data_IF_354451081918
#
_entry.id   IF_354451081918
#
_cell.length_a   1.000
_cell.length_b   1.000
_cell.length_c   1.000
_cell.angle_alpha   90.00
_cell.angle_beta   90.00
_cell.angle_gamma   90.00
#
_symmetry.space_group_name_H-M   'P 1'
#
loop_
_entity.id
_entity.type
_entity.pdbx_description
1 polymer ?
#
# COMPACT_ATOMS: atom_id res chain seq x y z
N UNK A 1 5.67 4.88 12.26
CA UNK A 1 6.79 4.71 10.96
C UNK A 1 6.15 3.48 10.24
N UNK A 2 6.06 2.62 11.08
CA UNK A 2 5.39 1.22 9.68
C UNK A 2 4.19 1.95 8.63
N UNK A 3 3.58 2.58 9.35
CA UNK A 3 2.26 2.44 8.46
C UNK A 3 2.29 3.56 7.37
N UNK A 4 3.61 4.46 7.44
CA UNK A 4 3.66 5.29 5.82
C UNK A 4 4.64 4.26 5.38
N UNK A 5 5.54 3.60 5.42
CA UNK A 5 6.19 2.84 4.99
C UNK A 5 4.56 1.62 4.45
N UNK A 6 3.68 1.10 5.03
CA UNK A 6 2.19 0.75 4.48
C UNK A 6 1.98 0.90 3.10
N UNK A 7 1.98 2.09 3.08
CA UNK A 7 1.11 3.62 2.19
C UNK A 7 2.40 3.40 1.05
N UNK A 8 3.23 4.03 1.45
CA UNK A 8 4.65 4.13 0.04
C UNK A 8 5.12 2.80 -0.27
N UNK A 9 5.59 1.47 -0.09
CA UNK A 9 5.70 1.19 -0.64
C UNK A 9 4.88 0.58 -1.73
N UNK A 10 3.41 0.19 -1.70
CA UNK A 10 2.34 0.25 -2.91
C UNK A 10 2.71 0.94 -3.88
N UNK A 11 2.79 2.29 -3.48
CA UNK A 11 2.78 3.78 -4.12
C UNK A 11 4.26 4.04 -4.89
N UNK A 12 5.42 3.66 -4.28
CA UNK A 12 6.36 3.60 -5.19
C UNK A 12 6.94 2.49 -6.47
N UNK A 13 6.10 1.46 -5.70
CA UNK A 13 5.84 0.23 -6.60
C UNK A 13 5.51 -0.19 -7.43
N UNK A 14 4.13 0.81 -7.71
CA UNK A 14 3.34 0.89 -8.53
C UNK A 14 3.64 2.15 -9.65
N UNK A 15 4.25 3.32 -9.21
CA UNK A 15 4.92 4.21 -10.05
C UNK A 15 6.25 3.69 -10.96
N UNK A 16 7.03 2.89 -9.98
CA UNK A 16 8.63 2.23 -10.67
C UNK A 16 7.84 1.12 -11.54
N UNK A 17 6.41 0.61 -11.70
CA UNK A 17 6.16 -0.63 -12.60
C UNK A 17 5.91 -0.23 -13.79
N UNK A 18 5.54 1.37 -13.70
CA UNK A 18 5.13 2.28 -15.23
C UNK A 18 6.38 2.11 -16.33
N UNK A 19 7.37 2.38 -15.79
CA UNK A 19 9.07 2.07 -16.33
C UNK A 19 9.66 0.77 -16.80
N UNK A 20 9.05 -0.07 -16.07
CA UNK A 20 8.95 -1.64 -16.68
C UNK A 20 8.89 -2.15 -17.92
N UNK A 21 9.10 -2.41 -18.54
CA UNK A 21 8.45 -3.09 -20.61
C UNK A 21 8.69 -4.11 -20.49
N UNK A 22 9.07 -4.91 -19.98
CA UNK A 22 9.09 -6.72 -19.53
C UNK A 22 7.93 -6.87 -19.05
N UNK A 23 6.90 -7.68 -20.06
CA UNK A 23 5.48 -8.29 -18.63
C UNK A 23 6.16 -9.51 -17.95
N UNK A 24 7.05 -10.27 -18.22
CA UNK A 24 7.82 -11.41 -16.89
C UNK A 24 7.97 -10.24 -15.48
N UNK A 25 9.04 -9.05 -15.70
CA UNK A 25 9.80 -8.35 -14.98
C UNK A 25 8.67 -7.58 -14.52
N UNK A 26 7.47 -7.35 -14.60
CA UNK A 26 6.35 -6.55 -13.89
C UNK A 26 5.70 -7.08 -13.36
N UNK A 27 5.28 -8.38 -13.31
CA UNK A 27 4.63 -9.36 -12.34
C UNK A 27 5.33 -9.78 -12.07
N UNK A 28 6.01 -10.23 -12.02
CA UNK A 28 7.25 -10.25 -10.83
C UNK A 28 7.80 -9.40 -9.98
N UNK A 29 7.57 -8.35 -10.27
CA UNK A 29 7.81 -7.06 -9.41
C UNK A 29 6.75 -6.80 -8.55
N UNK A 30 5.61 -6.56 -8.94
CA UNK A 30 4.32 -6.28 -8.70
C UNK A 30 3.86 -7.38 -7.59
N UNK A 31 4.14 -8.73 -7.77
CA UNK A 31 3.94 -9.41 -6.76
C UNK A 31 5.04 -9.63 -5.28
N UNK A 32 5.85 -8.80 -5.68
CA UNK A 32 7.04 -8.56 -4.72
C UNK A 32 7.19 -7.39 -4.04
N UNK A 33 6.40 -6.40 -4.44
CA UNK A 33 6.05 -4.98 -3.89
C UNK A 33 4.84 -5.61 -2.83
N UNK A 34 3.88 -6.23 -3.29
CA UNK A 34 2.76 -6.85 -2.73
C UNK A 34 2.95 -7.96 -1.37
N UNK A 35 3.89 -9.02 -1.37
CA UNK A 35 4.09 -9.36 -0.38
C UNK A 35 5.41 -8.88 0.67
N UNK A 36 5.88 -7.81 0.12
CA UNK A 36 6.36 -7.04 1.02
C UNK A 36 5.84 -6.31 1.94
N UNK A 37 3.96 -5.31 0.99
CA UNK A 37 3.36 -5.05 1.50
C UNK A 37 2.62 -5.66 2.85
N UNK A 38 2.48 -7.51 2.29
CA UNK A 38 2.34 -8.11 3.34
C UNK A 38 2.75 -8.33 4.20
N UNK A 39 4.14 -8.08 4.46
CA UNK A 39 4.57 -8.32 5.36
C UNK A 39 4.87 -7.27 6.62
N UNK A 40 4.94 -6.16 6.09
CA UNK A 40 4.45 -4.94 6.66
C UNK A 40 3.19 -5.06 7.73
N UNK A 41 2.30 -5.57 6.71
CA UNK A 41 0.69 -5.52 7.60
C UNK A 41 1.04 -6.34 8.96
N UNK A 42 1.67 -7.32 8.68
CA UNK A 42 1.88 -8.65 9.68
C UNK A 42 2.11 -7.88 10.65
N UNK A 43 3.71 -7.63 10.47
CA UNK A 43 4.38 -6.77 11.36
C UNK A 43 3.42 -5.43 12.34
N UNK A 44 2.66 -4.72 11.54
CA UNK A 44 2.47 -3.82 12.04
C UNK A 44 0.84 -4.07 13.10
N UNK A 45 0.42 -5.41 12.83
CA UNK A 45 -0.73 -6.01 13.43
C UNK A 45 -0.28 -6.54 14.66
N UNK A 46 0.81 -7.23 14.66
CA UNK A 46 1.33 -8.21 16.06
C UNK A 46 2.37 -8.09 16.90
N UNK A 47 4.17 -7.96 15.82
CA UNK A 47 5.20 -7.49 15.98
C UNK A 47 5.65 -5.97 16.66
N UNK A 48 4.79 -4.86 16.22
CA UNK A 48 5.56 -3.49 16.87
C UNK A 48 4.23 -3.33 17.53
N UNK A 49 4.42 -3.48 19.21
CA UNK A 49 3.66 -2.35 20.07
C UNK A 49 3.84 -1.11 20.45
N UNK A 50 5.01 -0.78 19.38
CA UNK A 50 5.46 1.34 19.89
C UNK A 50 4.19 1.59 19.49
N UNK A 51 3.04 2.71 19.95
CA UNK A 51 2.78 3.74 19.40
C UNK A 51 3.45 4.73 18.33
N UNK A 52 4.47 5.29 18.32
CA UNK A 52 4.96 6.50 17.72
C UNK A 52 5.44 5.62 16.33
N UNK A 53 5.41 3.66 16.47
CA UNK A 53 5.94 3.10 15.44
C UNK A 53 4.16 3.22 14.33
N UNK A 54 3.35 3.09 14.78
CA UNK A 54 1.72 2.84 14.61
C UNK A 54 1.13 4.44 14.25
N UNK A 55 1.33 5.38 14.18
CA UNK A 55 1.25 6.74 14.21
C UNK A 55 2.11 7.54 13.28
N UNK A 56 1.66 8.18 12.42
CA UNK A 56 2.29 9.31 11.50
C UNK A 56 1.92 10.51 11.65
N UNK A 57 2.08 11.30 11.61
CA UNK A 57 1.51 12.95 11.27
C UNK A 57 2.24 13.98 10.80
N UNK A 58 2.22 14.63 10.04
CA UNK A 58 2.69 15.87 9.20
C UNK A 58 2.05 16.69 8.85
N UNK A 59 2.21 18.07 9.05
CA UNK A 59 1.43 19.47 8.70
C UNK A 59 1.68 18.79 7.39
N UNK A 60 0.55 19.16 6.43
CA UNK A 60 0.41 19.33 4.94
C UNK A 60 -0.31 20.67 4.50
N UNK A 61 -1.45 20.88 4.85
CA UNK A 61 -2.08 22.47 4.70
C UNK A 61 -2.48 23.32 5.92
N UNK A 62 -1.75 23.56 6.57
CA UNK A 62 -1.42 24.35 7.94
C UNK A 62 -2.83 25.78 7.91
N UNK A 63 -3.05 26.19 6.93
CA UNK A 63 -4.25 26.96 6.39
C UNK A 63 -5.58 26.60 7.22
N UNK A 64 -5.92 25.36 6.38
CA UNK A 64 -6.70 24.73 6.36
C UNK A 64 -6.86 23.85 8.04
N UNK A 65 -5.82 23.64 8.89
CA UNK A 65 -5.40 22.97 9.58
C UNK A 65 -5.37 21.94 9.70
N UNK A 66 -5.04 21.08 8.44
CA UNK A 66 -4.85 20.02 8.01
C UNK A 66 -3.58 19.16 8.22
N UNK A 67 -3.66 17.66 8.64
CA UNK A 67 -2.26 17.11 8.53
C UNK A 67 -2.60 15.65 7.89
N UNK A 68 -1.46 15.32 7.45
CA UNK A 68 -1.08 14.34 6.62
C UNK A 68 -0.69 13.34 7.63
N UNK A 69 -2.10 12.59 8.84
CA UNK A 69 -1.89 12.12 9.55
C UNK A 69 -2.53 10.35 9.25
N UNK A 70 -1.56 9.86 9.63
CA UNK A 70 -1.86 8.28 8.94
C UNK A 70 -1.93 6.93 10.90
N UNK A 71 -2.87 6.85 11.01
CA UNK A 71 -2.72 5.26 11.91
C UNK A 71 -3.22 4.45 11.61
N UNK A 72 -2.50 3.27 12.57
CA UNK A 72 -3.16 2.19 12.58
C UNK A 72 -3.80 1.99 13.42
N UNK A 73 -5.27 1.89 13.64
CA UNK A 73 -6.07 1.51 15.17
C UNK A 73 -6.10 0.02 14.42
N UNK A 74 -6.78 -0.67 15.26
CA UNK A 74 -7.55 -1.83 15.93
C UNK A 74 -8.86 -2.02 14.16
N UNK A 75 -9.26 -1.34 13.50
CA UNK A 75 -10.12 -1.50 12.80
C UNK A 75 -9.06 -1.62 11.09
N UNK A 76 -8.33 -0.14 11.26
CA UNK A 76 -7.42 -0.04 10.16
C UNK A 76 -6.10 -1.52 10.15
N UNK A 77 -5.55 -2.19 11.22
CA UNK A 77 -5.24 -2.99 11.20
C UNK A 77 -5.77 -4.24 10.60
N UNK A 78 -6.92 -4.39 10.91
CA UNK A 78 -7.55 -5.69 9.92
C UNK A 78 -7.88 -5.10 8.90
N UNK A 79 -8.27 -4.29 8.10
CA UNK A 79 -8.41 -3.76 6.82
C UNK A 79 -6.88 -3.63 6.37
N UNK A 80 -5.79 -3.38 6.32
CA UNK A 80 -5.03 -3.63 6.11
C UNK A 80 -4.02 -4.64 5.73
N UNK A 81 -4.87 -5.52 7.24
CA UNK A 81 -4.29 -7.18 6.74
C UNK A 81 -4.92 -7.59 5.63
N UNK A 82 -6.60 -7.67 5.50
CA UNK A 82 -6.71 -8.14 4.27
C UNK A 82 -6.58 -7.57 3.66
N UNK A 83 -6.31 -6.62 3.26
CA UNK A 83 -5.92 -5.97 1.35
C UNK A 83 -4.23 -6.31 1.49
N UNK A 84 -3.69 -6.76 2.13
CA UNK A 84 -2.25 -7.30 2.33
C UNK A 84 -2.33 -8.79 1.34
N UNK A 85 -2.94 -9.16 2.07
CA UNK A 85 -3.32 -10.97 1.89
C UNK A 85 -3.87 -11.08 0.45
N UNK A 86 -5.29 -9.96 0.10
CA UNK A 86 -5.98 -9.96 -0.86
C UNK A 86 -5.14 -10.06 -2.29
N UNK A 87 -3.99 -8.91 -2.36
CA UNK A 87 -3.09 -8.23 -3.42
C UNK A 87 -2.34 -9.80 -3.82
N UNK A 88 -1.21 -10.47 -3.26
CA UNK A 88 -0.99 -11.40 -3.45
C UNK A 88 -1.55 -12.37 -3.96
N UNK A 89 -2.97 -12.54 -3.64
CA UNK A 89 -4.00 -13.92 -4.09
C UNK A 89 -4.23 -13.10 -5.67
N UNK A 90 -4.71 -11.89 -5.46
CA UNK A 90 -5.28 -11.14 -7.11
C UNK A 90 -3.96 -11.39 -8.18
N UNK A 91 -3.15 -11.22 -7.89
CA UNK A 91 -1.26 -10.93 -8.54
C UNK A 91 -1.13 -12.68 -9.31
N UNK A 92 -1.43 -13.19 -8.29
CA UNK A 92 -0.93 -14.39 -8.65
C UNK A 92 -2.29 -15.43 -9.57
N UNK A 93 -3.35 -14.55 -9.38
CA UNK A 93 -4.63 -15.35 -10.34
C UNK A 93 -4.66 -14.89 -11.59
N UNK A 94 -4.09 -13.82 -11.83
CA UNK A 94 -3.61 -13.28 -12.85
C UNK A 94 -2.25 -13.78 -13.95
N UNK A 95 -1.75 -14.51 -13.48
CA UNK A 95 -0.55 -15.01 -13.95
C UNK A 95 -0.75 -15.71 -15.24
N UNK A 96 -1.93 -16.54 -15.57
CA UNK A 96 -2.08 -16.81 -16.81
C UNK A 96 -2.77 -15.95 -17.78
N UNK A 97 -3.02 -15.12 -17.62
CA UNK A 97 -4.03 -13.82 -18.08
C UNK A 97 -2.78 -12.81 -19.18
N UNK A 98 -3.19 -12.28 -20.14
CA UNK A 98 -2.28 -11.30 -21.14
C UNK A 98 -2.82 -10.20 -21.20
N UNK A 99 -2.10 -9.12 -21.13
CA UNK A 99 -2.62 -7.49 -20.93
C UNK A 99 -2.32 -6.86 -21.90
N UNK A 100 -2.50 -6.27 -22.83
CA UNK A 100 -1.98 -5.12 -23.91
C UNK A 100 -1.08 -4.35 -23.22
N UNK A 101 -0.90 -3.76 -22.44
CA UNK A 101 -0.08 -2.82 -21.40
C UNK A 101 0.09 -3.20 -19.87
N UNK A 102 0.80 -4.23 -19.48
CA UNK A 102 1.17 -5.29 -18.60
C UNK A 102 1.72 -4.24 -17.16
N UNK A 103 2.64 -3.15 -18.00
CA UNK A 103 2.70 -2.70 -17.12
C UNK A 103 2.18 -1.27 -16.27
N UNK A 104 1.11 -0.94 -17.27
CA UNK A 104 -0.35 -0.12 -17.10
C UNK A 104 -0.72 -0.85 -15.73
N UNK A 105 -1.61 -2.27 -16.33
CA UNK A 105 -2.52 -2.95 -15.21
C UNK A 105 -1.70 -3.16 -13.93
N UNK A 106 -0.57 -3.69 -13.74
CA UNK A 106 0.13 -4.01 -12.67
C UNK A 106 0.72 -2.52 -11.56
N UNK A 107 1.07 -1.41 -12.41
CA UNK A 107 1.48 -0.48 -11.96
C UNK A 107 -0.13 0.24 -11.61
N UNK A 108 -0.94 0.05 -12.11
CA UNK A 108 -2.42 1.20 -11.48
C UNK A 108 -2.60 0.04 -10.27
N UNK A 109 -3.08 -1.32 -10.60
CA UNK A 109 -3.27 -2.29 -9.41
C UNK A 109 -2.22 -2.01 -8.02
N UNK A 110 -1.01 -1.51 -7.90
CA UNK A 110 -0.60 -1.47 -7.11
C UNK A 110 -0.73 0.41 -6.42
N UNK A 111 -0.83 1.31 -6.79
CA UNK A 111 -1.73 2.04 -6.83
C UNK A 111 -3.10 2.36 -6.18
N UNK A 112 -3.84 1.35 -6.83
CA UNK A 112 -5.08 0.89 -5.72
C UNK A 112 -4.64 0.22 -4.63
N UNK A 113 -3.51 -0.34 -4.23
CA UNK A 113 -3.50 -1.04 -3.18
C UNK A 113 -3.20 0.25 -2.02
N UNK A 114 -2.14 1.32 -2.51
CA UNK A 114 -1.71 1.84 -1.87
C UNK A 114 -2.49 3.15 -1.63
N UNK A 115 -3.58 3.27 -2.33
CA UNK A 115 -4.95 4.14 -2.19
C UNK A 115 -5.91 3.71 -0.74
N UNK A 116 -6.28 2.74 -1.20
CA UNK A 116 -6.65 1.75 0.05
C UNK A 116 -6.04 1.74 1.16
N UNK A 117 -4.76 1.41 1.31
CA UNK A 117 -4.24 1.19 2.78
C UNK A 117 -3.95 2.96 3.33
N UNK A 118 -4.06 4.22 2.25
CA UNK A 118 -4.28 5.52 2.75
C UNK A 118 -5.79 5.60 3.14
N UNK A 119 -6.60 5.22 2.42
CA UNK A 119 -8.10 5.59 3.03
C UNK A 119 -8.10 4.32 4.70
N UNK A 120 -8.00 3.67 4.27
CA UNK A 120 -7.84 3.08 5.90
C UNK A 120 -7.03 3.61 7.34
N UNK A 121 -5.82 4.14 6.34
CA UNK A 121 -4.97 4.70 7.65
C UNK A 121 -5.02 6.06 8.25
N UNK A 122 -5.92 6.90 7.25
CA UNK A 122 -6.21 8.41 7.38
C UNK A 122 -7.22 8.67 8.36
N UNK A 123 -6.34 9.61 9.34
CA UNK A 123 -7.16 10.02 10.44
C UNK A 123 -7.90 11.51 9.84
N UNK A 124 -7.27 12.60 8.78
CA UNK A 124 -7.51 13.55 8.61
C UNK A 124 -8.62 13.18 7.50
N UNK A 125 -10.14 14.52 7.72
CA UNK A 125 -11.01 14.28 6.68
C UNK A 125 -10.53 14.00 4.86
N UNK A 126 -9.65 15.41 4.65
CA UNK A 126 -9.28 15.88 3.73
C UNK A 126 -8.41 14.73 3.35
N UNK A 127 -7.70 13.60 3.87
CA UNK A 127 -6.62 12.81 3.60
C UNK A 127 -7.28 11.73 3.26
N UNK A 128 -8.34 11.39 3.89
CA UNK A 128 -9.44 10.07 3.44
C UNK A 128 -10.37 10.24 2.14
#
# INVERSE_FOLDING_TARGET
MIVLLLFLVPLIGGLLSFFLKNDRTVRSWALLISFFTLGLAIAGNGLVKNADALSFSASWLGTLNSNFALQLDGLSQILCLLTGIAYPVILISTWNSTYRKPNNFFGLMLLAQAGLIGVFTSIDALAF
#
